data_IF_307102753295
#
_entry.id   IF_307102753295
#
_cell.length_a   1.000
_cell.length_b   1.000
_cell.length_c   1.000
_cell.angle_alpha   90.00
_cell.angle_beta   90.00
_cell.angle_gamma   90.00
#
_symmetry.space_group_name_H-M   'P 1'
#
loop_
_entity.id
_entity.type
_entity.pdbx_description
1 polymer ?
#
# COMPACT_ATOMS: atom_id res chain seq x y z
N UNK A 1 -21.12 16.98 -10.86
CA UNK A 1 -20.59 15.21 -11.30
C UNK A 1 -19.17 15.17 -11.08
N UNK A 2 -19.21 14.00 -10.69
CA UNK A 2 -17.04 13.65 -10.27
C UNK A 2 -16.68 13.29 -11.65
N UNK A 3 -15.89 14.21 -11.74
CA UNK A 3 -15.20 14.02 -13.18
C UNK A 3 -14.05 13.00 -13.38
N UNK A 4 -12.99 13.52 -11.95
CA UNK A 4 -12.08 12.88 -12.01
C UNK A 4 -11.78 12.95 -10.57
N UNK A 5 -11.13 11.83 -10.20
CA UNK A 5 -10.41 11.35 -8.95
C UNK A 5 -8.79 11.24 -9.21
N UNK A 6 -8.67 11.22 -7.82
CA UNK A 6 -6.64 11.56 -7.79
C UNK A 6 -6.95 11.13 -5.90
N UNK A 7 -5.67 10.26 -5.79
CA UNK A 7 -5.84 10.02 -4.01
C UNK A 7 -5.32 8.45 -3.98
N UNK A 8 -5.33 8.00 -2.76
CA UNK A 8 -4.56 7.20 -2.81
C UNK A 8 -5.51 5.98 -3.29
N UNK A 9 -5.43 4.35 -3.78
CA UNK A 9 -6.05 3.39 -4.31
C UNK A 9 -6.51 2.80 -3.29
N UNK A 10 -6.10 2.69 -2.12
CA UNK A 10 -6.82 1.99 -0.83
C UNK A 10 -8.21 2.91 -0.11
N UNK A 11 -7.69 4.37 -0.09
CA UNK A 11 -9.02 5.68 0.23
C UNK A 11 -9.92 5.07 -0.87
N UNK A 12 -9.98 4.90 -2.46
CA UNK A 12 -10.62 4.82 -3.38
C UNK A 12 -11.44 3.24 -2.97
N UNK A 13 -11.04 2.61 -2.88
CA UNK A 13 -11.66 1.78 -2.33
C UNK A 13 -12.64 1.59 -1.19
N UNK A 14 -12.03 1.83 -0.12
CA UNK A 14 -12.30 2.08 0.79
C UNK A 14 -13.88 2.97 0.94
N UNK A 15 -13.99 4.34 0.22
CA UNK A 15 -14.40 5.11 -0.19
C UNK A 15 -16.18 4.61 -1.30
N UNK A 16 -15.50 3.43 -1.97
CA UNK A 16 -16.41 2.61 -2.71
C UNK A 16 -17.23 1.89 -1.65
N UNK A 17 -16.87 0.90 -1.44
CA UNK A 17 -17.15 0.27 -0.03
C UNK A 17 -18.07 0.46 1.00
N UNK A 18 -17.90 1.92 1.55
CA UNK A 18 -18.83 2.81 1.97
C UNK A 18 -20.24 3.30 1.72
N UNK A 19 -19.78 3.88 0.07
CA UNK A 19 -20.84 4.12 -0.88
C UNK A 19 -21.84 2.48 -0.90
N UNK A 20 -21.48 1.69 -1.45
CA UNK A 20 -22.40 0.57 -1.42
C UNK A 20 -23.30 -0.20 0.19
N UNK A 21 -22.10 -0.07 0.75
CA UNK A 21 -22.83 -0.03 2.18
C UNK A 21 -24.29 0.88 2.82
N UNK A 22 -24.34 2.62 2.47
CA UNK A 22 -25.05 2.88 2.82
C UNK A 22 -26.62 3.04 1.55
N UNK A 23 -26.27 1.79 0.59
CA UNK A 23 -27.49 1.87 -0.12
C UNK A 23 -28.35 0.01 -0.02
N UNK A 24 -27.28 -0.51 1.27
CA UNK A 24 -27.56 -1.71 1.15
C UNK A 24 -28.33 -2.31 2.35
N UNK A 25 -28.92 -1.23 3.13
CA UNK A 25 -29.47 -1.54 4.56
C UNK A 25 -30.02 -0.68 5.38
N UNK A 26 -29.13 0.35 5.38
CA UNK A 26 -29.90 1.76 6.68
C UNK A 26 -29.68 2.89 5.20
N UNK A 27 -31.26 3.27 5.22
CA UNK A 27 -31.64 3.90 4.14
C UNK A 27 -30.97 5.34 4.21
N UNK A 28 -30.60 6.05 3.27
CA UNK A 28 -29.75 7.07 3.33
C UNK A 28 -30.84 8.01 4.31
N UNK A 29 -30.11 8.85 5.29
CA UNK A 29 -30.95 10.08 5.86
C UNK A 29 -31.25 11.21 4.81
N UNK A 30 -32.24 11.14 5.33
CA UNK A 30 -33.02 12.20 4.70
C UNK A 30 -32.70 13.33 4.58
N UNK A 31 -31.81 14.03 5.79
CA UNK A 31 -30.64 15.54 6.12
C UNK A 31 -29.52 15.25 4.73
N UNK A 32 -28.91 14.30 4.54
CA UNK A 32 -28.07 14.44 3.29
C UNK A 32 -28.59 14.50 2.24
N UNK A 33 -29.87 13.96 1.84
CA UNK A 33 -30.31 14.13 0.34
C UNK A 33 -30.76 15.52 0.32
N UNK A 34 -31.02 16.61 1.46
CA UNK A 34 -31.12 17.99 1.31
C UNK A 34 -30.17 18.79 0.77
N UNK A 35 -28.92 17.91 1.05
CA UNK A 35 -27.75 18.48 0.68
C UNK A 35 -27.22 18.03 -0.54
N UNK A 36 -27.96 17.74 -1.47
CA UNK A 36 -27.63 16.74 -2.69
C UNK A 36 -28.48 18.14 -3.49
N UNK A 37 -27.59 17.84 -4.57
CA UNK A 37 -28.20 19.01 -6.45
C UNK A 37 -29.74 17.67 -6.92
N UNK A 38 -30.21 18.58 -7.06
CA UNK A 38 -31.74 17.89 -7.34
C UNK A 38 -31.43 16.77 -8.48
N UNK A 39 -30.04 17.04 -9.40
CA UNK A 39 -29.85 16.27 -10.85
C UNK A 39 -29.18 14.74 -9.96
N UNK A 40 -28.29 15.10 -9.07
CA UNK A 40 -27.72 14.30 -7.99
C UNK A 40 -28.55 12.87 -7.55
N UNK A 41 -29.90 13.73 -7.08
CA UNK A 41 -31.16 13.06 -6.58
C UNK A 41 -31.69 12.13 -7.57
N UNK A 42 -32.24 12.48 -8.80
CA UNK A 42 -32.75 12.18 -9.59
C UNK A 42 -32.04 10.75 -10.54
N UNK A 43 -30.40 10.96 -10.76
CA UNK A 43 -29.66 10.40 -10.85
C UNK A 43 -29.61 9.10 -10.21
N UNK A 44 -29.54 8.93 -8.64
CA UNK A 44 -29.57 8.29 -7.73
C UNK A 44 -30.93 7.02 -7.61
N UNK A 45 -31.70 8.00 -8.05
CA UNK A 45 -33.37 7.10 -8.60
C UNK A 45 -32.66 6.45 -9.45
N UNK A 46 -32.82 6.61 -10.62
CA UNK A 46 -32.09 5.57 -11.55
C UNK A 46 -31.48 4.74 -11.81
N UNK A 47 -30.63 4.88 -10.54
CA UNK A 47 -29.23 3.77 -10.37
C UNK A 47 -30.05 3.19 -9.78
N UNK A 48 -30.45 3.36 -8.49
CA UNK A 48 -30.91 2.83 -7.44
C UNK A 48 -32.36 1.78 -8.33
N UNK A 49 -33.38 2.16 -9.14
CA UNK A 49 -34.05 1.40 -10.28
C UNK A 49 -33.76 0.34 -10.95
N UNK A 50 -32.31 0.83 -11.93
CA UNK A 50 -31.99 0.24 -12.68
C UNK A 50 -30.84 -1.03 -12.03
N UNK A 51 -30.20 -0.63 -10.84
CA UNK A 51 -29.48 -1.64 -9.58
C UNK A 51 -30.54 -2.75 -8.97
N UNK A 52 -32.18 -2.47 -9.22
CA UNK A 52 -32.52 -3.35 -8.16
C UNK A 52 -33.68 -4.70 -9.60
N UNK A 53 -33.75 -3.51 -10.79
CA UNK A 53 -33.97 -4.64 -12.24
C UNK A 53 -33.03 -5.89 -12.00
N UNK A 54 -31.33 -5.22 -12.13
CA UNK A 54 -30.27 -5.94 -12.38
C UNK A 54 -30.03 -6.98 -11.37
N UNK A 55 -30.88 -6.63 -10.09
CA UNK A 55 -30.30 -7.63 -8.85
C UNK A 55 -28.81 -7.35 -8.49
N UNK A 56 -28.99 -5.96 -8.60
CA UNK A 56 -27.08 -6.29 -7.88
C UNK A 56 -27.15 -4.82 -7.24
N UNK A 57 -26.03 -4.57 -6.24
CA UNK A 57 -25.57 -3.91 -5.62
C UNK A 57 -25.73 -2.26 -6.80
N UNK A 58 -25.94 -1.18 -5.90
CA UNK A 58 -25.10 0.15 -6.71
C UNK A 58 -23.80 0.31 -6.13
N UNK A 59 -23.19 0.51 -7.29
CA UNK A 59 -21.87 0.98 -7.37
C UNK A 59 -21.35 2.33 -7.67
N UNK A 60 -20.35 3.13 -7.33
CA UNK A 60 -19.99 4.05 -7.85
C UNK A 60 -20.24 4.28 -8.91
N UNK A 61 -19.58 3.47 -10.09
CA UNK A 61 -19.88 3.86 -11.82
C UNK A 61 -21.70 4.25 -12.20
N UNK A 62 -22.39 3.72 -11.31
CA UNK A 62 -23.84 3.92 -11.12
C UNK A 62 -24.27 5.05 -11.01
N UNK A 63 -23.09 6.08 -9.76
CA UNK A 63 -23.54 7.24 -9.39
C UNK A 63 -22.93 8.35 -10.37
N UNK A 64 -21.56 8.17 -10.53
CA UNK A 64 -20.31 8.65 -11.15
C UNK A 64 -20.01 8.41 -12.40
N UNK A 65 -19.75 9.14 -13.19
CA UNK A 65 -18.64 8.70 -15.02
C UNK A 65 -17.52 9.34 -14.81
N UNK A 66 -16.22 8.80 -14.22
CA UNK A 66 -15.51 9.60 -14.23
C UNK A 66 -14.77 9.18 -15.72
N UNK A 67 -14.13 10.33 -15.70
CA UNK A 67 -12.88 10.15 -17.26
C UNK A 67 -11.65 10.75 -16.90
N UNK A 68 -11.16 10.72 -15.52
CA UNK A 68 -9.57 10.30 -15.20
C UNK A 68 -9.69 9.76 -13.94
N UNK A 69 -8.85 8.58 -13.61
CA UNK A 69 -8.87 8.12 -12.47
C UNK A 69 -7.60 7.78 -12.35
N UNK A 70 -6.66 8.49 -11.13
CA UNK A 70 -4.98 8.44 -11.19
C UNK A 70 -5.05 8.12 -8.99
N UNK A 71 -4.46 7.16 -9.27
CA UNK A 71 -4.16 6.40 -7.51
C UNK A 71 -2.56 6.55 -7.18
N UNK A 72 -1.86 7.32 -6.60
CA UNK A 72 -0.88 6.78 -5.97
C UNK A 72 -1.03 5.98 -4.56
N UNK A 73 0.29 5.73 -4.52
CA UNK A 73 0.51 4.53 -3.09
C UNK A 73 1.13 3.51 -3.04
N UNK A 74 1.63 2.68 -2.36
CA UNK A 74 1.93 1.58 -2.47
C UNK A 74 1.37 0.26 -2.48
N UNK A 75 0.54 0.05 -2.58
CA UNK A 75 -0.20 -1.42 -2.56
C UNK A 75 -0.89 -0.83 -3.85
N UNK A 76 -1.12 -0.16 -4.91
CA UNK A 76 -1.83 -0.46 -5.81
C UNK A 76 -2.42 -1.32 -6.53
N UNK A 77 -1.44 -1.79 -7.18
CA UNK A 77 -1.93 -3.16 -7.83
C UNK A 77 -2.82 -4.06 -7.10
N UNK A 78 -3.07 -4.22 -5.45
CA UNK A 78 -3.54 -5.03 -5.03
C UNK A 78 -5.37 -4.40 -5.23
N UNK A 79 -5.64 -3.13 -5.53
CA UNK A 79 -6.99 -2.71 -5.40
C UNK A 79 -6.94 -1.91 -7.31
N UNK A 80 -6.44 -2.41 -8.11
CA UNK A 80 -6.56 -1.55 -9.62
C UNK A 80 -7.72 -2.66 -9.69
N UNK A 81 -7.90 -3.62 -9.82
CA UNK A 81 -8.79 -4.41 -10.69
C UNK A 81 -10.44 -4.65 -10.09
N UNK A 82 -10.45 -4.46 -8.97
CA UNK A 82 -11.80 -3.88 -7.91
C UNK A 82 -12.20 -2.72 -8.28
N UNK A 83 -11.46 -1.47 -8.24
CA UNK A 83 -11.34 0.00 -8.53
C UNK A 83 -12.31 0.03 -9.61
N UNK A 84 -11.42 -0.85 -11.22
CA UNK A 84 -12.14 -0.70 -12.12
C UNK A 84 -13.70 -1.43 -12.58
N UNK A 85 -13.41 -2.30 -11.81
CA UNK A 85 -15.00 -3.15 -11.29
C UNK A 85 -15.92 -1.66 -10.83
N UNK A 86 -15.42 -1.49 -9.44
CA UNK A 86 -16.76 -0.37 -9.19
C UNK A 86 -16.72 1.06 -9.80
N UNK A 87 -15.34 1.38 -10.69
CA UNK A 87 -15.92 3.05 -10.66
C UNK A 87 -15.70 2.95 -12.49
N UNK A 88 -15.95 1.85 -13.25
CA UNK A 88 -15.88 1.18 -14.83
C UNK A 88 -14.54 2.01 -15.49
N UNK A 89 -14.08 2.30 -15.30
CA UNK A 89 -12.64 2.61 -15.25
C UNK A 89 -11.32 2.17 -14.26
N UNK A 90 -10.38 1.86 -15.58
CA UNK A 90 -8.97 1.72 -14.36
C UNK A 90 -8.31 2.65 -14.52
N UNK A 91 -7.76 2.81 -12.90
CA UNK A 91 -7.03 3.55 -12.30
C UNK A 91 -5.50 3.81 -13.20
N UNK A 92 -4.90 4.69 -13.20
CA UNK A 92 -3.20 4.95 -13.48
C UNK A 92 -2.71 5.14 -12.31
N UNK A 93 -1.75 4.64 -12.57
CA UNK A 93 -0.44 4.62 -11.45
C UNK A 93 0.20 5.77 -11.25
N UNK A 94 0.38 6.36 -9.94
CA UNK A 94 1.43 7.63 -10.74
C UNK A 94 2.78 7.45 -8.99
N UNK A 95 3.58 7.84 -9.20
CA UNK A 95 4.44 7.93 -8.27
C UNK A 95 4.26 9.32 -7.58
N UNK A 96 4.19 9.55 -6.59
CA UNK A 96 4.08 10.51 -5.94
C UNK A 96 4.02 10.68 -4.33
N UNK A 97 5.33 11.30 -3.73
CA UNK A 97 5.22 11.46 -2.12
C UNK A 97 5.77 13.36 -1.68
N UNK A 98 5.65 13.42 -0.44
CA UNK A 98 5.86 14.88 0.02
C UNK A 98 7.03 15.25 -0.30
N UNK A 99 8.06 14.36 -0.32
CA UNK A 99 9.58 15.37 -1.01
C UNK A 99 9.75 15.29 -1.79
N UNK A 100 9.33 14.68 -3.36
CA UNK A 100 9.36 14.61 -4.00
C UNK A 100 8.08 15.51 -5.14
N UNK A 101 6.82 15.56 -4.62
CA UNK A 101 5.79 15.77 -5.34
C UNK A 101 5.39 14.41 -6.47
N UNK A 102 5.07 14.86 -7.07
CA UNK A 102 4.82 13.70 -8.60
C UNK A 102 5.92 13.30 -9.38
N UNK A 103 6.34 12.27 -9.51
CA UNK A 103 7.65 12.20 -10.07
C UNK A 103 7.58 11.51 -11.05
N UNK A 104 7.07 10.73 -11.38
CA UNK A 104 6.44 9.16 -12.40
C UNK A 104 4.71 9.01 -12.67
N UNK A 105 4.60 8.73 -13.56
CA UNK A 105 2.78 7.89 -13.75
C UNK A 105 3.02 6.92 -14.91
N UNK A 106 1.79 6.19 -14.99
CA UNK A 106 1.75 5.49 -16.16
C UNK A 106 1.32 6.05 -17.42
N UNK A 107 1.27 5.41 -18.17
CA UNK A 107 1.05 6.05 -19.47
C UNK A 107 -0.67 5.30 -20.20
N UNK A 108 -0.87 5.61 -20.99
CA UNK A 108 -2.25 4.65 -21.59
C UNK A 108 -2.31 3.35 -21.49
N UNK A 109 -0.92 2.84 -21.93
CA UNK A 109 -0.68 1.44 -22.25
C UNK A 109 -0.80 0.66 -20.97
N UNK A 110 -0.36 1.49 -19.46
CA UNK A 110 -0.03 1.14 -18.36
C UNK A 110 0.76 -0.36 -18.31
N UNK A 111 1.87 0.24 -18.85
CA UNK A 111 2.93 -1.45 -18.82
C UNK A 111 4.44 -0.92 -18.34
N UNK A 112 3.76 -0.23 -16.58
CA UNK A 112 4.63 0.39 -16.24
C UNK A 112 4.61 1.87 -16.26
N UNK A 113 5.43 2.53 -15.25
CA UNK A 113 5.57 3.73 -14.80
C UNK A 113 6.72 4.43 -15.39
N UNK A 114 6.77 5.31 -15.86
CA UNK A 114 7.84 6.72 -16.23
C UNK A 114 8.26 7.59 -15.96
N UNK A 115 9.15 7.51 -15.05
CA UNK A 115 10.23 9.17 -14.43
C UNK A 115 10.36 10.02 -15.08
N UNK A 116 9.58 11.22 -14.85
CA UNK A 116 9.58 12.40 -15.60
C UNK A 116 11.17 13.09 -15.52
N UNK A 117 12.19 13.00 -16.59
CA UNK A 117 13.52 13.29 -16.92
C UNK A 117 13.66 14.79 -16.73
N UNK A 118 13.04 15.83 -16.30
CA UNK A 118 12.87 16.88 -16.10
C UNK A 118 12.72 17.61 -14.66
N UNK A 119 11.93 16.79 -14.01
CA UNK A 119 11.47 17.05 -12.65
C UNK A 119 12.91 16.45 -11.34
N UNK A 120 13.52 15.77 -11.37
CA UNK A 120 14.38 15.41 -10.49
C UNK A 120 15.67 14.65 -11.42
N UNK A 121 16.64 14.41 -10.97
CA UNK A 121 17.77 13.42 -11.34
C UNK A 121 18.08 12.40 -10.95
N UNK A 122 17.64 11.22 -11.46
CA UNK A 122 17.26 10.07 -10.70
C UNK A 122 18.90 9.01 -10.89
N UNK A 123 18.95 8.13 -9.73
CA UNK A 123 19.81 7.55 -9.39
C UNK A 123 19.25 6.08 -8.84
N UNK A 124 19.66 4.88 -9.51
CA UNK A 124 19.62 3.65 -8.77
C UNK A 124 20.32 2.60 -8.69
N UNK A 125 20.10 2.34 -7.00
CA UNK A 125 20.83 1.41 -5.93
C UNK A 125 20.31 -0.06 -6.84
N UNK A 126 21.40 -0.87 -6.65
CA UNK A 126 20.80 -2.66 -7.13
C UNK A 126 20.18 -3.11 -6.09
N UNK A 127 19.55 -4.27 -5.89
CA UNK A 127 18.98 -4.53 -4.59
C UNK A 127 20.45 -5.25 -3.56
N UNK A 128 20.95 -5.98 -4.31
CA UNK A 128 22.36 -6.61 -4.19
C UNK A 128 22.90 -5.39 -3.38
N UNK A 129 23.30 -4.06 -4.02
CA UNK A 129 24.60 -3.16 -3.31
C UNK A 129 23.76 -2.60 -1.86
N UNK A 130 22.43 -2.49 -2.08
CA UNK A 130 21.42 -2.20 -1.02
C UNK A 130 21.24 -2.75 0.37
N UNK A 131 21.49 -4.42 -0.44
CA UNK A 131 21.30 -5.09 0.62
C UNK A 131 22.74 -4.80 1.79
N UNK A 132 23.85 -5.13 0.66
CA UNK A 132 25.39 -5.19 1.02
C UNK A 132 25.85 -3.79 1.90
N UNK A 133 24.80 -2.57 1.59
CA UNK A 133 25.23 -1.52 2.48
C UNK A 133 24.75 -1.76 3.14
N UNK A 134 23.45 -2.50 3.65
CA UNK A 134 22.29 -2.39 5.11
C UNK A 134 23.36 -2.96 5.90
N UNK A 135 23.81 -4.59 5.60
CA UNK A 135 24.79 -5.03 6.48
C UNK A 135 26.14 -4.19 6.63
N UNK A 136 26.62 -3.74 5.78
CA UNK A 136 28.15 -3.07 6.17
C UNK A 136 27.92 -1.55 5.90
N UNK A 137 27.31 -0.35 6.93
CA UNK A 137 27.35 0.84 6.30
C UNK A 137 28.16 1.70 6.02
N UNK A 138 29.77 0.93 6.01
CA UNK A 138 30.72 1.68 5.48
C UNK A 138 30.53 1.79 3.81
N UNK A 139 30.53 0.70 3.11
CA UNK A 139 30.52 0.08 1.85
C UNK A 139 29.56 1.84 1.11
N UNK A 140 30.02 2.16 0.34
CA UNK A 140 28.98 3.04 -0.54
C UNK A 140 28.83 2.16 -1.65
N UNK A 141 27.40 2.32 -1.79
CA UNK A 141 27.05 1.43 -3.13
C UNK A 141 27.00 2.14 -4.31
N UNK A 142 27.09 1.54 -5.35
CA UNK A 142 27.38 2.53 -6.68
C UNK A 142 25.99 2.72 -7.26
N UNK A 143 25.67 3.73 -7.91
CA UNK A 143 24.35 4.21 -8.84
C UNK A 143 24.43 4.30 -9.82
N UNK A 144 22.98 3.70 -10.21
CA UNK A 144 23.55 3.69 -11.91
C UNK A 144 22.44 4.84 -12.18
N UNK A 145 22.28 5.28 -14.03
CA UNK A 145 21.90 6.00 -13.77
C UNK A 145 20.42 5.60 -15.22
N UNK A 146 19.51 6.31 -15.55
CA UNK A 146 18.10 6.22 -16.45
C UNK A 146 18.27 4.99 -17.54
N UNK A 147 19.82 5.47 -17.76
CA UNK A 147 20.33 4.56 -19.47
C UNK A 147 21.34 3.65 -18.99
N UNK A 148 21.29 3.36 -17.81
CA UNK A 148 22.27 2.06 -17.63
C UNK A 148 21.33 1.15 -16.49
N UNK A 149 20.48 1.20 -16.76
CA UNK A 149 19.62 -0.15 -15.78
C UNK A 149 18.77 -0.95 -16.47
N UNK A 150 18.95 -2.24 -16.39
CA UNK A 150 18.29 -3.62 -16.72
C UNK A 150 17.00 -3.68 -16.47
N UNK A 151 16.34 -4.00 -17.85
CA UNK A 151 14.94 -5.34 -17.57
C UNK A 151 15.21 -6.31 -16.78
N UNK A 152 14.24 -6.59 -15.67
CA UNK A 152 14.26 -7.67 -14.80
C UNK A 152 14.76 -6.96 -13.44
N UNK A 153 15.71 -6.17 -13.35
CA UNK A 153 16.71 -5.90 -11.87
C UNK A 153 15.87 -4.75 -11.58
N UNK A 154 15.72 -5.04 -10.05
CA UNK A 154 15.35 -4.64 -8.76
C UNK A 154 16.30 -3.23 -8.40
N UNK A 155 15.79 -2.04 -8.19
CA UNK A 155 16.67 -1.18 -7.89
C UNK A 155 15.90 0.08 -6.68
N UNK A 156 16.38 0.05 -5.34
CA UNK A 156 16.51 1.54 -4.79
C UNK A 156 16.33 2.82 -5.39
N UNK A 157 15.49 3.43 -5.53
CA UNK A 157 15.04 4.88 -5.70
C UNK A 157 16.08 5.78 -5.20
N UNK A 158 17.00 6.03 -5.90
CA UNK A 158 17.67 8.04 -5.29
C UNK A 158 17.07 8.91 -5.94
N UNK A 159 16.69 10.09 -5.29
CA UNK A 159 16.79 11.40 -6.44
C UNK A 159 17.33 12.42 -5.60
N UNK A 160 17.75 13.47 -7.07
CA UNK A 160 17.91 15.20 -6.59
C UNK A 160 16.73 15.65 -6.98
N UNK A 161 16.08 16.64 -5.95
CA UNK A 161 15.25 17.78 -6.73
C UNK A 161 16.00 18.73 -7.36
N UNK A 162 15.23 19.18 -8.33
CA UNK A 162 16.41 20.10 -8.95
C UNK A 162 15.81 21.24 -9.03
N UNK A 163 14.58 21.46 -8.69
CA UNK A 163 13.59 23.12 -7.92
C UNK A 163 14.15 23.41 -6.69
N UNK A 164 15.50 22.87 -5.82
CA UNK A 164 15.71 23.53 -4.78
C UNK A 164 15.14 23.10 -3.39
N UNK A 165 15.87 22.85 -2.58
CA UNK A 165 15.21 22.18 -1.42
C UNK A 165 16.10 21.23 -0.71
N UNK A 166 16.45 20.51 0.37
CA UNK A 166 17.26 19.59 1.26
C UNK A 166 17.65 18.26 0.63
N UNK A 167 16.65 18.27 -0.43
CA UNK A 167 16.86 16.52 -1.41
C UNK A 167 17.47 16.34 -2.24
N UNK A 168 19.00 16.28 -2.19
CA UNK A 168 20.12 15.98 -2.96
C UNK A 168 20.32 14.06 -2.78
N UNK A 169 20.42 13.41 -3.36
CA UNK A 169 20.51 12.51 -3.48
C UNK A 169 19.78 11.16 -2.43
N UNK A 170 19.10 11.12 -2.62
CA UNK A 170 18.00 11.75 -0.98
C UNK A 170 17.20 9.80 -1.46
N UNK A 171 17.38 9.04 -0.75
CA UNK A 171 16.99 8.23 -0.47
C UNK A 171 15.78 7.43 -0.23
N UNK A 172 14.82 7.41 -0.97
CA UNK A 172 12.98 7.57 -0.28
C UNK A 172 13.01 6.03 0.31
N UNK A 173 13.74 4.51 0.22
CA UNK A 173 13.36 3.45 0.56
C UNK A 173 12.27 2.78 -0.22
N UNK A 174 12.01 3.05 -1.64
CA UNK A 174 11.22 2.70 -2.44
C UNK A 174 12.04 2.08 -3.18
N UNK A 175 11.44 0.56 -3.29
CA UNK A 175 12.15 -0.23 -4.36
C UNK A 175 11.16 0.00 -5.82
N UNK A 176 12.10 -0.26 -6.97
CA UNK A 176 11.22 -0.17 -8.29
C UNK A 176 12.12 -1.43 -9.07
N UNK A 177 11.16 -2.23 -9.95
CA UNK A 177 11.79 -3.38 -11.08
C UNK A 177 11.95 -2.60 -12.34
N UNK A 178 12.82 -2.20 -12.54
CA UNK A 178 12.91 -2.02 -14.78
C UNK A 178 12.11 -3.17 -15.49
N UNK A 179 11.37 -2.65 -15.96
CA UNK A 179 10.37 -3.68 -17.07
C UNK A 179 10.73 -3.30 -18.00
N UNK A 180 11.62 -2.11 -18.73
CA UNK A 180 11.75 -2.62 -20.43
C UNK A 180 12.77 -1.05 -20.09
N UNK A 181 13.40 -0.97 -21.55
CA UNK A 181 14.13 0.17 -21.39
C UNK A 181 13.16 1.08 -22.72
N UNK A 182 12.30 0.48 -23.54
CA UNK A 182 11.65 1.29 -24.53
C UNK A 182 10.35 0.86 -24.46
N UNK A 183 8.96 1.52 -25.10
CA UNK A 183 7.87 1.11 -25.29
C UNK A 183 7.63 1.42 -26.58
N UNK A 184 7.52 1.14 -28.03
CA UNK A 184 6.66 1.40 -28.85
C UNK A 184 5.71 1.90 -29.15
N UNK A 185 4.82 1.17 -28.49
CA UNK A 185 3.28 1.58 -28.11
C UNK A 185 2.90 3.14 -27.47
N UNK A 186 3.77 3.99 -26.53
CA UNK A 186 3.86 5.01 -26.11
C UNK A 186 5.18 5.45 -26.90
N UNK A 187 5.68 4.82 -27.99
CA UNK A 187 6.76 5.74 -28.64
C UNK A 187 7.45 6.13 -27.63
N UNK A 188 7.77 5.44 -26.60
CA UNK A 188 9.05 6.02 -25.71
C UNK A 188 10.24 5.43 -25.90
N UNK A 189 11.44 6.01 -25.55
CA UNK A 189 12.97 5.37 -25.22
C UNK A 189 13.39 5.62 -23.90
N UNK A 190 12.37 5.90 -22.67
CA UNK A 190 12.72 6.04 -21.51
C UNK A 190 12.51 4.53 -20.79
N UNK A 191 13.25 4.15 -19.79
CA UNK A 191 13.04 2.79 -18.75
C UNK A 191 11.77 3.42 -18.13
N UNK A 192 10.91 2.20 -17.84
CA UNK A 192 9.58 1.94 -17.34
C UNK A 192 9.85 1.13 -16.12
N UNK A 193 9.51 1.28 -15.03
CA UNK A 193 9.21 0.83 -13.96
C UNK A 193 8.05 0.26 -13.09
N UNK A 194 8.23 -0.65 -12.36
CA UNK A 194 6.92 -1.14 -11.30
C UNK A 194 7.31 -1.03 -10.43
N UNK A 195 6.52 -0.17 -9.63
CA UNK A 195 6.69 -0.25 -7.87
C UNK A 195 6.69 -1.77 -7.33
N UNK A 196 7.73 -2.27 -6.78
CA UNK A 196 7.88 -3.67 -5.83
C UNK A 196 7.15 -3.21 -4.43
N UNK A 197 8.05 -2.53 -3.44
CA UNK A 197 8.16 -2.44 -2.16
C UNK A 197 8.56 -0.97 -1.68
N UNK A 198 8.75 -1.17 -0.30
CA UNK A 198 9.75 -0.46 0.46
C UNK A 198 10.89 -1.61 0.72
N UNK A 199 11.89 -1.27 1.07
CA UNK A 199 13.62 -1.42 1.62
C UNK A 199 13.35 -2.57 2.46
N UNK A 200 13.87 -3.92 2.84
CA UNK A 200 13.12 -5.13 3.48
C UNK A 200 12.98 -4.96 4.75
N UNK A 201 13.21 -3.84 5.38
CA UNK A 201 13.38 -3.76 7.22
C UNK A 201 12.37 -2.64 7.01
N UNK A 202 11.27 -2.38 6.19
CA UNK A 202 10.24 -1.19 6.55
C UNK A 202 9.42 -2.18 5.90
N UNK A 203 8.04 -2.38 6.49
CA UNK A 203 6.60 -2.77 6.09
C UNK A 203 6.24 -1.70 5.76
N UNK A 204 5.42 -1.72 4.59
CA UNK A 204 4.65 -0.86 4.29
C UNK A 204 3.21 -1.40 3.92
N UNK A 205 2.10 -1.04 4.76
CA UNK A 205 0.85 -1.44 4.59
C UNK A 205 -0.27 -0.52 3.89
N UNK A 206 -0.35 -0.88 2.73
CA UNK A 206 -1.81 -0.09 1.91
C UNK A 206 -1.19 1.20 1.44
N UNK A 207 -0.02 1.76 1.68
CA UNK A 207 0.45 3.06 1.88
C UNK A 207 -0.29 4.24 3.30
N UNK A 208 -0.17 3.54 3.96
CA UNK A 208 -0.58 4.21 5.33
C UNK A 208 0.35 4.14 6.37
N UNK A 209 0.62 2.93 6.48
CA UNK A 209 1.20 2.34 8.04
C UNK A 209 3.12 2.21 7.56
N UNK A 210 3.49 2.59 7.75
CA UNK A 210 5.18 2.25 7.71
C UNK A 210 5.65 1.33 9.30
N UNK A 211 5.99 0.70 9.19
CA UNK A 211 6.01 -0.61 10.55
C UNK A 211 7.29 -0.85 10.42
N UNK A 212 8.53 -0.18 10.99
CA UNK A 212 10.19 -0.50 11.39
C UNK A 212 10.20 -1.83 11.83
N UNK A 213 11.63 -2.27 12.30
CA UNK A 213 11.74 -3.67 12.93
C UNK A 213 12.01 -2.75 14.79
N UNK A 214 12.18 -1.32 14.87
CA UNK A 214 11.76 -0.52 16.23
C UNK A 214 10.71 -0.46 16.23
N UNK A 215 9.65 -0.36 15.61
CA UNK A 215 8.07 0.13 16.30
C UNK A 215 8.02 -1.16 16.72
N UNK A 216 8.15 -2.17 16.25
CA UNK A 216 7.44 -3.88 16.43
C UNK A 216 8.54 -4.13 17.73
N UNK A 217 9.57 -3.95 18.13
CA UNK A 217 9.85 -4.10 19.34
C UNK A 217 9.95 -3.27 20.42
N UNK A 218 9.29 -1.86 20.20
CA UNK A 218 8.42 -1.59 20.89
C UNK A 218 7.22 -1.51 20.98
N UNK A 219 6.71 -2.17 20.49
CA UNK A 219 5.22 -3.11 20.29
C UNK A 219 5.25 -4.07 22.12
N UNK A 220 6.45 -4.88 21.34
CA UNK A 220 6.66 -6.10 22.42
C UNK A 220 7.22 -5.55 23.63
N UNK A 221 8.08 -4.14 23.60
CA UNK A 221 8.57 -4.01 24.90
C UNK A 221 7.47 -3.75 25.96
N UNK A 222 6.55 -3.06 25.04
CA UNK A 222 5.16 -2.41 25.73
C UNK A 222 4.62 -3.41 26.29
N UNK A 223 4.35 -4.18 25.69
CA UNK A 223 2.76 -5.19 25.86
C UNK A 223 3.17 -6.05 26.88
N UNK A 224 4.56 -6.48 27.56
CA UNK A 224 5.24 -7.65 28.09
C UNK A 224 4.40 -8.73 28.18
N UNK A 225 4.64 -8.89 26.81
CA UNK A 225 4.24 -10.14 26.64
C UNK A 225 5.71 -11.28 26.46
N UNK A 226 4.80 -12.32 26.61
CA UNK A 226 6.29 -13.65 26.98
C UNK A 226 6.97 -13.59 25.65
N UNK A 227 6.96 -12.60 24.57
CA UNK A 227 7.83 -13.23 23.47
C UNK A 227 9.21 -13.18 23.08
N UNK A 228 9.68 -14.02 22.72
CA UNK A 228 11.43 -14.21 23.22
C UNK A 228 12.13 -14.29 21.49
N UNK A 229 11.42 -14.82 20.53
CA UNK A 229 11.90 -14.61 19.27
C UNK A 229 10.54 -14.27 18.50
N UNK A 230 10.78 -13.47 17.33
CA UNK A 230 9.82 -12.86 16.19
C UNK A 230 10.39 -12.51 14.84
N UNK A 231 9.73 -13.15 13.79
CA UNK A 231 9.47 -12.53 12.72
C UNK A 231 8.64 -12.05 12.37
N UNK A 232 8.20 -10.62 11.50
CA UNK A 232 7.56 -9.75 10.61
C UNK A 232 7.54 -9.87 9.33
N UNK A 233 6.27 -9.95 8.66
CA UNK A 233 5.94 -9.90 7.16
C UNK A 233 5.14 -9.68 6.45
N UNK A 234 5.00 -8.86 5.52
CA UNK A 234 3.53 -8.41 5.14
C UNK A 234 3.31 -9.41 4.30
N UNK A 235 1.97 -9.56 4.21
CA UNK A 235 1.10 -10.88 3.50
C UNK A 235 -0.18 -10.27 3.14
N UNK A 236 -0.59 -11.05 1.67
CA UNK A 236 -1.70 -10.53 1.39
C UNK A 236 -2.65 -12.08 1.25
N UNK A 237 -3.88 -11.64 1.75
CA UNK A 237 -4.79 -12.75 2.08
C UNK A 237 -5.72 -13.00 0.63
N UNK A 238 -6.60 -13.79 0.87
CA UNK A 238 -7.00 -14.41 -0.56
C UNK A 238 -7.85 -13.24 -1.65
N UNK A 239 -8.44 -12.02 -0.87
CA UNK A 239 -8.92 -10.84 -1.88
C UNK A 239 -7.35 -9.99 -1.75
N UNK A 240 -6.47 -10.24 -1.91
CA UNK A 240 -5.01 -9.90 -2.18
C UNK A 240 -4.74 -8.60 -1.12
N UNK A 241 -5.63 -8.47 -0.46
CA UNK A 241 -4.69 -7.55 0.24
C UNK A 241 -3.84 -8.17 1.64
N UNK A 242 -3.05 -6.74 1.30
CA UNK A 242 -1.98 -6.12 2.72
C UNK A 242 -2.36 -6.83 4.01
N UNK A 243 -1.46 -7.16 4.59
CA UNK A 243 -1.35 -7.39 6.27
C UNK A 243 0.11 -7.59 6.82
N UNK A 244 0.08 -7.34 8.26
CA UNK A 244 1.03 -7.61 8.98
C UNK A 244 0.94 -9.22 9.61
N UNK A 245 1.28 -9.75 9.15
CA UNK A 245 2.23 -11.17 9.97
C UNK A 245 3.28 -11.64 10.85
N UNK A 246 2.40 -11.78 12.22
CA UNK A 246 3.95 -11.53 12.71
C UNK A 246 3.64 -13.37 13.29
N UNK A 247 5.10 -13.87 13.38
CA UNK A 247 5.44 -15.59 13.91
C UNK A 247 6.54 -15.23 14.80
N UNK A 248 5.68 -16.13 15.92
CA UNK A 248 5.95 -15.58 17.29
C UNK A 248 6.99 -16.81 17.80
N UNK A 249 7.39 -16.68 18.87
CA UNK A 249 7.97 -17.58 19.82
C UNK A 249 7.81 -17.48 21.14
N UNK A 250 7.35 -17.71 22.21
CA UNK A 250 6.66 -17.60 23.39
C UNK A 250 7.87 -18.44 24.41
N UNK A 251 7.98 -17.90 25.21
CA UNK A 251 8.81 -17.97 26.34
C UNK A 251 7.83 -19.47 27.30
N UNK A 252 9.59 -20.27 27.56
CA UNK A 252 8.70 -22.19 27.50
C UNK A 252 8.12 -22.03 28.82
N UNK A 253 9.08 -21.37 29.96
CA UNK A 253 8.15 -21.27 31.46
C UNK A 253 7.14 -20.03 31.89
N UNK A 254 6.43 -19.65 30.70
CA UNK A 254 5.06 -18.65 31.00
C UNK A 254 3.92 -19.37 31.49
N UNK A 255 3.52 -19.11 32.77
CA UNK A 255 1.90 -19.34 32.80
C UNK A 255 0.97 -19.45 32.24
N UNK A 256 1.59 -18.02 31.19
CA UNK A 256 0.51 -17.59 30.40
C UNK A 256 0.24 -18.11 29.32
N UNK A 257 1.49 -19.05 28.71
CA UNK A 257 1.90 -19.84 27.48
C UNK A 257 0.60 -21.25 27.59
N UNK A 258 -0.08 -21.58 28.35
CA UNK A 258 -1.42 -22.64 28.50
C UNK A 258 -2.58 -21.71 28.21
N UNK A 259 -2.64 -20.64 28.17
CA UNK A 259 -4.19 -19.98 28.16
C UNK A 259 -4.05 -19.00 26.80
N UNK A 260 -2.37 -18.43 26.49
CA UNK A 260 -2.22 -17.62 25.13
C UNK A 260 -3.01 -18.36 23.84
N UNK A 261 -3.89 -18.30 23.07
CA UNK A 261 -3.96 -18.64 22.25
C UNK A 261 -3.19 -17.26 20.73
N UNK A 262 -2.99 -17.52 19.65
CA UNK A 262 -3.10 -16.90 18.69
C UNK A 262 -3.97 -15.67 18.34
N UNK A 263 -4.94 -15.72 19.19
CA UNK A 263 -6.25 -14.51 18.53
C UNK A 263 -6.04 -13.39 20.09
N UNK A 264 -5.93 -14.04 21.19
CA UNK A 264 -5.56 -13.46 22.38
C UNK A 264 -3.94 -12.61 21.95
N UNK A 265 -3.31 -12.70 22.12
CA UNK A 265 -1.96 -12.15 21.22
C UNK A 265 -2.19 -11.77 20.43
N UNK A 266 -2.93 -11.27 19.23
CA UNK A 266 -3.38 -10.81 18.22
C UNK A 266 -4.05 -9.20 19.01
N UNK A 267 -4.73 -9.69 19.40
CA UNK A 267 -6.12 -8.26 20.00
C UNK A 267 -4.48 -7.51 21.36
N UNK A 268 -3.69 -8.32 21.88
CA UNK A 268 -3.06 -7.54 22.67
C UNK A 268 -2.38 -6.76 21.94
N UNK A 269 -1.56 -7.17 20.93
CA UNK A 269 -0.28 -6.78 20.02
C UNK A 269 -1.07 -5.61 19.70
N UNK A 270 -2.07 -5.83 18.67
CA UNK A 270 -2.91 -4.83 18.04
C UNK A 270 -3.30 -3.38 18.73
N UNK A 271 -3.55 -3.81 20.15
CA UNK A 271 -4.05 -2.26 20.89
C UNK A 271 -2.71 -1.70 21.06
N UNK A 272 -1.19 -2.26 21.46
CA UNK A 272 -0.20 -1.45 21.42
C UNK A 272 0.22 -0.73 19.69
N UNK A 273 0.30 -2.05 18.98
CA UNK A 273 0.43 -1.08 18.01
C UNK A 273 -0.72 -0.05 17.45
N UNK A 274 -1.67 -0.04 18.02
CA UNK A 274 -2.95 1.59 17.86
C UNK A 274 -2.65 2.33 18.70
N UNK A 275 -1.10 1.92 19.94
CA UNK A 275 -1.23 3.19 20.66
C UNK A 275 0.20 3.61 20.38
N UNK A 276 1.06 2.96 18.98
CA UNK A 276 2.12 3.89 19.18
C UNK A 276 2.01 4.39 17.81
N UNK A 277 1.42 3.88 16.96
CA UNK A 277 1.30 4.49 15.66
C UNK A 277 -0.46 5.05 15.68
N UNK A 278 -0.60 6.12 14.97
CA UNK A 278 -1.98 6.83 14.85
C UNK A 278 -1.92 6.14 13.35
N UNK A 279 -1.96 6.05 12.20
CA UNK A 279 -2.26 5.36 11.05
C UNK A 279 -2.42 4.17 11.07
N UNK A 280 -1.94 3.22 11.90
CA UNK A 280 -2.47 1.42 12.14
C UNK A 280 -3.85 1.65 13.21
N UNK A 281 -3.77 2.67 13.63
CA UNK A 281 -5.55 3.05 14.10
C UNK A 281 -6.40 2.97 13.22
N UNK A 282 -6.70 3.42 12.24
CA UNK A 282 -7.15 3.67 10.76
C UNK A 282 -7.31 2.50 10.04
N UNK A 283 -6.42 2.02 9.86
CA UNK A 283 -5.91 0.73 8.89
C UNK A 283 -7.35 -0.34 9.04
N UNK A 284 -7.81 -0.64 9.94
CA UNK A 284 -8.48 -1.66 10.09
C UNK A 284 -9.92 -0.97 8.95
N UNK A 285 -10.08 0.28 9.45
CA UNK A 285 -11.56 1.08 8.65
C UNK A 285 -11.03 1.01 7.23
N UNK A 286 -9.84 1.06 6.93
CA UNK A 286 -9.46 1.77 5.07
C UNK A 286 -9.27 0.22 4.71
N UNK A 287 -8.90 -0.57 5.34
CA UNK A 287 -9.14 -1.75 4.78
C UNK A 287 -10.24 -3.09 4.59
N UNK A 288 -11.14 -2.67 5.19
CA UNK A 288 -12.33 -3.11 5.65
C UNK A 288 -11.80 -4.86 6.26
N UNK A 289 -10.88 -4.75 6.84
CA UNK A 289 -10.14 -6.36 7.54
C UNK A 289 -9.11 -5.78 8.70
N UNK A 290 -9.04 -6.68 9.14
CA UNK A 290 -7.78 -6.45 10.41
C UNK A 290 -6.29 -6.69 10.08
N UNK A 291 -5.85 -5.83 10.29
CA UNK A 291 -4.23 -5.54 9.76
C UNK A 291 -3.43 -5.92 9.75
N UNK A 292 -3.51 -7.27 10.74
CA UNK A 292 -3.06 -7.80 11.83
C UNK A 292 -3.25 -9.21 12.11
N UNK A 293 -2.12 -10.30 11.77
CA UNK A 293 -2.36 -11.39 11.66
C UNK A 293 -1.02 -12.45 12.26
N UNK A 294 -1.17 -13.53 13.57
CA UNK A 294 -0.11 -13.92 14.42
C UNK A 294 -0.48 -15.29 14.10
N UNK A 295 1.21 -15.80 14.36
CA UNK A 295 0.98 -17.50 14.37
C UNK A 295 2.07 -17.41 15.26
N UNK A 296 1.96 -18.53 16.14
CA UNK A 296 2.71 -18.80 17.35
C UNK A 296 3.70 -19.95 17.20
N UNK A 297 4.64 -20.12 16.98
CA UNK A 297 5.31 -21.34 17.10
C UNK A 297 5.65 -22.02 18.12
N UNK A 298 6.21 -23.23 17.75
CA UNK A 298 6.77 -24.25 19.30
C UNK A 298 7.96 -23.39 19.67
N UNK A 299 8.22 -23.53 20.87
CA UNK A 299 9.33 -23.30 21.71
C UNK A 299 10.69 -24.20 20.63
N UNK A 300 11.44 -23.18 20.59
CA UNK A 300 12.87 -24.07 19.89
C UNK A 300 12.66 -24.13 17.94
N UNK A 301 12.16 -23.47 17.70
CA UNK A 301 11.43 -23.16 15.76
C UNK A 301 12.46 -22.58 15.68
N UNK A 302 13.04 -21.58 15.41
CA UNK A 302 13.70 -20.35 15.00
C UNK A 302 15.27 -20.42 15.54
N UNK A 303 15.66 -21.33 16.52
CA UNK A 303 17.00 -22.40 17.07
C UNK A 303 17.27 -23.07 15.90
N UNK A 304 16.11 -24.30 15.18
CA UNK A 304 15.98 -25.19 14.80
C UNK A 304 15.90 -24.73 12.91
N UNK A 305 15.36 -22.96 12.96
CA UNK A 305 15.61 -22.93 11.27
C UNK A 305 16.99 -22.40 11.04
N UNK A 306 17.77 -21.61 12.15
CA UNK A 306 19.10 -21.38 11.81
C UNK A 306 19.94 -21.82 11.44
N UNK A 307 20.31 -23.17 11.97
CA UNK A 307 21.11 -24.61 11.96
C UNK A 307 21.05 -24.82 10.88
#
# INVERSE_FOLDING_TARGET
DLGFFFGLGSVAYAVSLSLSSLTGGRGIQLSSLLKCRPHMIFRMIQAKYRCKKENRQLLPKDLFHLKGFMVAGTDNQCYKDDLEELWGIRPMELFAGTEPSIMGTETWTRKGMYFFPDTAFYEFITEKDMLKNHEDPSYVPPTYLMDEVQPGEKYELVFTILKGGAFARYRCGDMYRCVGLENREDETQIPRFEYVDRVPWIIDIAGFTRISENGIRNVIRLSKLPITNWVAAKEYNEQNRPYLHMYVELERESLLNSAMSADILKELLSTYFKYIDQDYRDLKKILGMDPLQVTIFTCGTFETYEK
#
